data_IF_844397378899
#
_entry.id   IF_844397378899
#
_cell.length_a   1.000
_cell.length_b   1.000
_cell.length_c   1.000
_cell.angle_alpha   90.00
_cell.angle_beta   90.00
_cell.angle_gamma   90.00
#
_symmetry.space_group_name_H-M   'P 1'
#
loop_
_entity.id
_entity.type
_entity.pdbx_description
1 polymer ?
#
# COMPACT_ATOMS: atom_id res chain seq x y z
N UNK A 1 -18.51 62.77 -37.62
CA UNK A 1 -18.23 61.15 -36.41
C UNK A 1 -17.34 60.56 -36.36
N UNK A 2 -16.35 61.10 -35.64
CA UNK A 2 -15.11 60.73 -34.86
C UNK A 2 -15.67 59.58 -33.75
N UNK A 3 -15.28 58.27 -34.29
CA UNK A 3 -15.61 56.83 -33.44
C UNK A 3 -14.70 56.91 -32.03
N UNK A 4 -16.40 56.85 -31.29
CA UNK A 4 -15.68 56.70 -29.80
C UNK A 4 -15.18 55.46 -29.42
N UNK A 5 -14.95 54.57 -30.26
CA UNK A 5 -15.09 52.85 -30.09
C UNK A 5 -13.41 53.06 -29.49
N UNK A 6 -12.72 53.43 -30.25
CA UNK A 6 -11.38 53.14 -29.81
C UNK A 6 -10.27 53.56 -28.09
N UNK A 7 -11.17 54.40 -27.26
CA UNK A 7 -10.31 54.39 -25.60
C UNK A 7 -10.65 53.51 -25.31
N UNK A 8 -11.61 52.78 -25.15
CA UNK A 8 -12.43 51.97 -24.85
C UNK A 8 -11.61 50.42 -24.38
N UNK A 9 -11.14 49.87 -26.18
CA UNK A 9 -10.81 48.65 -26.24
C UNK A 9 -9.28 49.21 -25.42
N UNK A 10 -8.45 50.10 -25.94
CA UNK A 10 -7.09 50.34 -25.17
C UNK A 10 -7.62 50.05 -23.42
N UNK A 11 -8.39 50.77 -22.59
CA UNK A 11 -8.58 50.48 -21.46
C UNK A 11 -8.31 48.94 -20.85
N UNK A 12 -9.12 48.20 -21.49
CA UNK A 12 -9.72 46.73 -21.19
C UNK A 12 -8.58 46.30 -21.08
N UNK A 13 -7.60 46.57 -22.40
CA UNK A 13 -6.45 45.92 -22.68
C UNK A 13 -5.51 46.21 -21.52
N UNK A 14 -4.93 47.28 -20.78
CA UNK A 14 -4.83 47.57 -19.85
C UNK A 14 -4.75 47.30 -18.74
N UNK A 15 -6.33 46.95 -18.37
CA UNK A 15 -7.29 46.55 -17.19
C UNK A 15 -6.34 44.91 -17.14
N UNK A 16 -6.67 44.26 -18.43
CA UNK A 16 -6.15 43.04 -18.86
C UNK A 16 -4.60 42.64 -18.36
N UNK A 17 -3.80 43.76 -18.98
CA UNK A 17 -2.29 43.72 -18.56
C UNK A 17 -2.03 43.95 -16.82
N UNK A 18 -3.24 45.00 -15.94
CA UNK A 18 -2.63 44.96 -15.05
C UNK A 18 -3.22 43.85 -14.37
N UNK A 19 -4.28 43.03 -14.10
CA UNK A 19 -5.16 41.63 -13.74
C UNK A 19 -3.85 40.63 -13.83
N UNK A 20 -2.88 40.68 -15.27
CA UNK A 20 -1.79 39.46 -15.26
C UNK A 20 -0.79 40.22 -14.13
N UNK A 21 -0.29 41.21 -14.30
CA UNK A 21 0.53 41.73 -13.20
C UNK A 21 0.47 41.34 -12.16
N UNK A 22 -0.75 41.63 -11.63
CA UNK A 22 -1.19 41.11 -10.06
C UNK A 22 -1.13 39.96 -9.57
N UNK A 23 -1.65 39.22 -11.06
CA UNK A 23 -1.74 37.37 -10.52
C UNK A 23 -0.48 36.79 -10.51
N UNK A 24 0.80 37.79 -11.65
CA UNK A 24 2.43 37.48 -11.41
C UNK A 24 3.08 37.72 -9.96
N UNK A 25 2.71 38.66 -9.61
CA UNK A 25 2.89 39.31 -8.24
C UNK A 25 2.17 38.18 -7.01
N UNK A 26 0.73 38.09 -7.36
CA UNK A 26 0.60 36.50 -6.05
C UNK A 26 1.08 35.65 -6.27
N UNK A 27 1.65 35.01 -7.30
CA UNK A 27 2.47 33.58 -7.47
C UNK A 27 3.91 33.99 -7.17
N UNK A 28 4.31 34.71 -6.85
CA UNK A 28 5.72 35.18 -5.73
C UNK A 28 5.38 35.27 -4.74
N UNK A 29 4.41 35.41 -4.27
CA UNK A 29 4.29 35.98 -3.02
C UNK A 29 4.02 34.48 -1.82
N UNK A 30 5.05 34.04 -0.92
CA UNK A 30 5.29 32.89 -0.28
C UNK A 30 4.14 33.30 0.87
N UNK A 31 3.02 32.20 0.81
CA UNK A 31 1.63 32.64 1.63
C UNK A 31 2.10 31.55 3.24
N UNK A 32 2.92 31.88 3.81
CA UNK A 32 3.44 30.71 4.97
C UNK A 32 2.15 29.95 5.71
N UNK A 33 0.90 30.64 6.00
CA UNK A 33 -0.28 29.95 6.94
C UNK A 33 -1.35 29.59 5.90
N UNK A 34 -1.46 29.71 4.37
CA UNK A 34 -1.92 29.20 3.74
C UNK A 34 -1.79 27.94 3.18
N UNK A 35 -0.46 28.04 3.31
CA UNK A 35 0.69 26.59 2.36
C UNK A 35 0.38 25.31 3.48
N UNK A 36 0.55 25.44 4.67
CA UNK A 36 0.77 24.39 5.90
C UNK A 36 -0.86 23.64 6.02
N UNK A 37 -2.18 24.46 6.09
CA UNK A 37 -3.30 24.07 6.00
C UNK A 37 -3.89 23.44 4.76
N UNK A 38 -2.92 23.87 3.14
CA UNK A 38 -3.47 22.74 2.39
C UNK A 38 -2.57 21.75 2.21
N UNK A 39 -1.74 21.90 2.89
CA UNK A 39 -0.61 19.95 3.06
C UNK A 39 -1.50 19.22 3.97
N UNK A 40 -2.18 19.76 5.28
CA UNK A 40 -2.95 19.00 6.07
C UNK A 40 -3.84 18.79 5.14
N UNK A 41 -5.08 19.14 4.90
CA UNK A 41 -5.83 18.82 4.05
C UNK A 41 -5.57 18.11 3.16
N UNK A 42 -5.09 18.17 2.17
CA UNK A 42 -4.52 16.72 1.56
C UNK A 42 -4.05 15.50 1.90
N UNK A 43 -3.05 16.16 2.71
CA UNK A 43 -2.42 14.84 3.41
C UNK A 43 -3.47 13.45 4.00
N UNK A 44 -4.62 14.64 4.77
CA UNK A 44 -5.63 13.89 5.89
C UNK A 44 -6.53 13.43 4.63
N UNK A 45 -7.30 14.22 3.80
CA UNK A 45 -7.86 13.41 2.55
C UNK A 45 -7.37 12.32 2.32
N UNK A 46 -6.16 12.49 1.23
CA UNK A 46 -5.73 11.23 0.89
C UNK A 46 -5.98 9.96 1.47
N UNK A 47 -5.49 9.90 3.14
CA UNK A 47 -5.54 8.89 3.52
C UNK A 47 -6.70 7.63 3.53
N UNK A 48 -7.52 8.62 3.16
CA UNK A 48 -9.18 7.51 2.88
C UNK A 48 -8.66 6.86 1.57
N UNK A 49 -8.35 7.69 0.08
CA UNK A 49 -8.08 6.87 -1.04
C UNK A 49 -6.48 6.14 -1.43
N UNK A 50 -5.83 6.19 -0.36
CA UNK A 50 -4.47 5.39 -0.47
C UNK A 50 -5.05 4.39 0.40
N UNK A 51 -5.73 4.53 1.68
CA UNK A 51 -5.95 3.30 2.41
C UNK A 51 -7.21 2.44 1.69
N UNK A 52 -8.09 3.15 1.04
CA UNK A 52 -9.12 2.58 0.54
C UNK A 52 -8.29 1.73 -0.73
N UNK A 53 -7.39 2.52 -1.89
CA UNK A 53 -6.66 1.44 -2.75
C UNK A 53 -5.77 0.57 -2.60
N UNK A 54 -5.06 0.73 -1.60
CA UNK A 54 -4.01 -0.18 -0.49
C UNK A 54 -4.58 -1.42 0.20
N UNK A 55 -5.83 -1.25 0.53
CA UNK A 55 -6.76 -2.10 1.31
C UNK A 55 -7.43 -3.23 0.32
N UNK A 56 -8.10 -2.41 -0.52
CA UNK A 56 -8.73 -3.30 -1.45
C UNK A 56 -7.61 -4.10 -2.49
N UNK A 57 -6.91 -3.56 -3.18
CA UNK A 57 -5.60 -4.29 -3.88
C UNK A 57 -5.56 -5.81 -2.52
N UNK A 58 -4.63 -5.11 -1.46
CA UNK A 58 -4.98 -6.18 -0.77
C UNK A 58 -5.47 -7.24 -0.61
N UNK A 59 -6.77 -7.06 -0.34
CA UNK A 59 -7.68 -7.72 0.02
C UNK A 59 -8.66 -9.01 -1.23
N UNK A 60 -8.26 -8.12 -2.62
CA UNK A 60 -8.77 -8.87 -4.19
C UNK A 60 -7.49 -9.97 -3.97
N UNK A 61 -6.23 -9.77 -3.79
CA UNK A 61 -4.77 -10.59 -4.40
C UNK A 61 -4.81 -11.60 -3.08
N UNK A 62 -5.00 -11.22 -1.91
CA UNK A 62 -4.41 -11.44 -0.55
C UNK A 62 -5.13 -11.72 0.60
N UNK A 63 -6.63 -11.35 0.40
CA UNK A 63 -7.39 -11.15 1.55
C UNK A 63 -7.48 -12.25 2.47
N UNK A 64 -7.44 -13.36 1.93
CA UNK A 64 -7.79 -14.96 2.57
C UNK A 64 -6.47 -15.19 3.95
N UNK A 65 -5.38 -14.89 2.92
CA UNK A 65 -4.36 -14.82 4.00
C UNK A 65 -3.70 -13.79 5.12
N UNK A 66 -4.35 -12.40 4.92
CA UNK A 66 -4.34 -11.24 5.54
C UNK A 66 -5.69 -12.01 6.35
N UNK A 67 -6.90 -12.17 6.31
CA UNK A 67 -8.20 -12.20 7.25
C UNK A 67 -7.68 -13.41 8.40
N UNK A 68 -7.10 -14.22 8.21
CA UNK A 68 -7.11 -15.47 8.81
C UNK A 68 -5.42 -16.11 9.64
N UNK A 69 -5.70 -16.78 11.05
CA UNK A 69 -4.50 -17.23 11.05
C UNK A 69 -4.33 -18.07 10.90
N UNK A 70 -5.32 -19.18 10.49
CA UNK A 70 -4.83 -20.55 10.12
C UNK A 70 -4.59 -20.57 8.51
N UNK A 71 -4.62 -19.48 7.83
CA UNK A 71 -4.57 -19.24 6.44
C UNK A 71 -2.79 -18.86 6.16
N UNK A 72 -2.03 -17.97 7.53
CA UNK A 72 -0.67 -17.44 7.39
C UNK A 72 0.15 -18.97 7.64
N UNK A 73 0.93 -19.24 6.10
CA UNK A 73 1.86 -20.04 5.94
C UNK A 73 3.19 -19.94 5.67
N UNK A 74 3.18 -20.89 5.53
CA UNK A 74 5.21 -20.32 5.23
C UNK A 74 5.17 -20.32 3.91
N UNK A 75 4.67 -21.27 3.11
CA UNK A 75 4.78 -21.24 1.34
C UNK A 75 3.67 -20.23 1.08
N UNK A 76 2.72 -19.86 0.85
CA UNK A 76 1.89 -19.22 0.51
C UNK A 76 1.61 -17.95 0.57
N UNK A 77 1.18 -17.58 1.99
CA UNK A 77 1.50 -16.35 2.88
C UNK A 77 2.40 -15.24 2.55
N UNK A 78 4.02 -15.76 2.28
CA UNK A 78 5.03 -15.08 2.55
C UNK A 78 4.91 -14.43 0.88
N UNK A 79 4.80 -15.37 0.10
CA UNK A 79 4.41 -14.66 -1.40
C UNK A 79 3.61 -13.90 -2.21
N UNK A 80 2.78 -14.42 -2.01
CA UNK A 80 1.25 -13.61 -2.52
C UNK A 80 1.24 -12.38 -1.37
N UNK A 81 1.33 -12.28 -0.27
CA UNK A 81 0.97 -10.92 0.82
C UNK A 81 2.41 -10.11 0.14
N UNK A 82 3.30 -10.27 -0.29
CA UNK A 82 4.59 -9.50 -0.75
C UNK A 82 3.81 -8.92 -2.32
N UNK A 83 3.71 -9.43 -3.05
CA UNK A 83 3.08 -8.78 -3.86
C UNK A 83 2.09 -8.19 -3.60
N UNK A 84 0.80 -8.67 -3.28
CA UNK A 84 0.36 -7.55 -3.39
C UNK A 84 0.10 -6.77 -2.57
N UNK A 85 0.84 -6.37 -1.58
CA UNK A 85 1.07 -5.19 -0.57
C UNK A 85 2.17 -3.78 -0.84
N UNK A 86 2.75 -4.40 -1.93
CA UNK A 86 3.89 -3.51 -2.29
C UNK A 86 3.61 -2.87 -3.72
N UNK A 87 2.22 -3.20 -4.18
CA UNK A 87 1.63 -2.62 -5.76
C UNK A 87 1.22 -1.12 -5.64
N UNK A 88 0.74 -0.46 -4.39
CA UNK A 88 -0.08 0.31 -4.17
C UNK A 88 1.33 1.59 -3.49
N UNK A 89 1.66 1.15 -2.46
CA UNK A 89 3.24 1.79 -2.09
C UNK A 89 4.19 2.01 -3.15
N UNK A 90 4.50 1.21 -4.17
CA UNK A 90 5.15 1.44 -5.29
C UNK A 90 4.83 2.41 -6.02
N UNK A 91 3.27 2.80 -6.42
CA UNK A 91 2.75 4.06 -7.32
C UNK A 91 3.01 4.86 -6.50
N UNK A 92 2.21 4.88 -5.53
CA UNK A 92 2.52 6.02 -4.37
C UNK A 92 4.10 6.81 -4.22
N UNK A 93 5.10 5.89 -3.78
CA UNK A 93 6.12 6.10 -4.13
C UNK A 93 7.06 6.45 -5.09
N UNK A 94 6.20 6.44 -6.22
CA UNK A 94 6.86 7.03 -7.83
C UNK A 94 6.18 8.90 -7.98
N UNK A 95 4.69 8.55 -7.60
CA UNK A 95 4.28 10.06 -7.99
C UNK A 95 4.81 10.95 -6.60
N UNK A 96 5.35 10.76 -5.48
CA UNK A 96 5.61 11.98 -4.78
C UNK A 96 7.33 11.89 -4.60
N UNK A 97 8.02 10.49 -5.44
CA UNK A 97 9.30 11.07 -6.03
C UNK A 97 9.61 11.50 -7.12
N UNK A 98 8.99 11.57 -7.90
CA UNK A 98 9.15 12.26 -9.36
C UNK A 98 8.10 13.60 -9.17
N UNK A 99 7.30 14.17 -8.13
CA UNK A 99 6.41 15.57 -8.28
C UNK A 99 7.31 16.18 -6.81
N UNK A 100 7.81 15.70 -6.16
CA UNK A 100 8.03 16.41 -4.59
C UNK A 100 9.51 16.30 -4.09
N UNK A 101 10.25 14.73 -4.99
CA UNK A 101 11.78 14.15 -4.12
C UNK A 101 11.10 13.45 -2.74
N UNK A 102 9.61 13.42 -1.80
CA UNK A 102 9.66 12.99 -1.14
C UNK A 102 9.48 11.50 -0.56
N UNK A 103 10.57 10.86 0.25
CA UNK A 103 10.77 9.59 0.70
C UNK A 103 9.98 9.03 1.45
N UNK A 104 8.74 9.33 1.48
CA UNK A 104 7.61 8.66 2.17
C UNK A 104 6.33 8.10 1.75
N UNK A 105 6.46 7.52 0.69
CA UNK A 105 5.38 7.27 -0.55
C UNK A 105 4.74 5.85 -0.11
N UNK A 106 6.14 5.27 0.50
CA UNK A 106 5.81 3.53 0.68
C UNK A 106 5.09 3.10 2.21
N UNK A 107 5.98 4.53 3.08
CA UNK A 107 5.59 4.64 4.52
C UNK A 107 4.38 5.09 4.72
N UNK A 108 3.54 6.31 3.74
CA UNK A 108 2.46 6.40 3.75
C UNK A 108 1.06 5.70 3.45
N UNK A 109 1.31 4.99 2.89
CA UNK A 109 0.85 3.88 2.29
C UNK A 109 0.65 3.51 3.20
N UNK A 110 1.51 2.31 3.92
CA UNK A 110 1.63 1.86 4.81
C UNK A 110 0.78 1.75 6.28
N UNK A 111 1.00 3.02 6.56
CA UNK A 111 0.36 3.32 7.88
C UNK A 111 -1.04 3.76 7.31
N UNK A 112 -1.66 4.40 6.17
CA UNK A 112 -2.81 4.21 5.70
C UNK A 112 -3.70 2.79 5.88
N UNK A 113 -2.91 2.19 5.17
CA UNK A 113 -3.79 0.90 5.24
C UNK A 113 -3.93 -0.26 6.69
N UNK A 114 -2.86 0.56 7.73
CA UNK A 114 -2.74 -0.69 8.80
C UNK A 114 -3.77 0.30 9.56
N UNK A 115 -4.22 1.69 9.39
CA UNK A 115 -5.30 1.97 10.16
C UNK A 115 -6.78 1.52 9.45
N UNK A 116 -6.57 1.74 8.41
CA UNK A 116 -8.24 1.36 7.97
C UNK A 116 -8.41 -0.60 7.78
N UNK A 117 -7.01 -1.05 7.65
CA UNK A 117 -7.63 -2.80 7.85
C UNK A 117 -7.93 -2.69 9.50
N UNK A 118 -7.05 -2.04 10.67
CA UNK A 118 -7.42 -2.36 11.82
C UNK A 118 -9.39 -2.32 12.05
N UNK A 119 -9.63 -0.70 11.49
CA UNK A 119 -10.54 -0.56 11.73
C UNK A 119 -11.62 -1.64 10.98
N UNK A 120 -11.28 -1.69 10.03
CA UNK A 120 -12.20 -3.42 9.13
C UNK A 120 -12.22 -4.36 9.90
N UNK A 121 -11.42 -4.76 10.40
CA UNK A 121 -10.70 -5.75 11.54
C UNK A 121 -12.19 -5.66 12.92
N UNK A 122 -12.11 -4.68 13.43
CA UNK A 122 -13.19 -4.55 14.30
C UNK A 122 -14.68 -4.06 14.36
N UNK A 123 -14.37 -3.33 13.46
CA UNK A 123 -16.16 -3.24 12.63
C UNK A 123 -17.18 -4.31 12.08
N UNK A 124 -16.30 -5.27 11.30
CA UNK A 124 -16.66 -5.85 10.41
C UNK A 124 -16.58 -7.14 11.08
N UNK A 125 -15.50 -7.77 11.99
CA UNK A 125 -15.33 -9.00 12.16
C UNK A 125 -15.24 -9.30 13.83
N UNK A 126 -15.01 -8.75 14.46
CA UNK A 126 -15.28 -8.56 15.76
C UNK A 126 -16.79 -8.10 16.19
N UNK A 127 -17.29 -6.83 16.32
CA UNK A 127 -18.48 -6.54 16.03
C UNK A 127 -19.69 -7.25 15.47
N UNK A 128 -19.39 -7.05 14.29
CA UNK A 128 -20.36 -7.82 13.42
C UNK A 128 -20.81 -8.96 13.60
N UNK A 129 -19.74 -9.66 13.62
CA UNK A 129 -19.72 -11.41 12.92
C UNK A 129 -18.85 -12.11 14.52
N UNK A 130 -18.58 -11.29 15.32
CA UNK A 130 -18.18 -12.25 16.44
C UNK A 130 -16.89 -12.66 16.59
N UNK A 131 -16.08 -12.57 15.58
CA UNK A 131 -14.68 -13.33 15.75
C UNK A 131 -13.25 -12.88 16.42
N UNK A 132 -13.01 -13.43 17.08
CA UNK A 132 -11.51 -12.88 18.19
C UNK A 132 -10.90 -12.43 17.62
N UNK A 133 -10.66 -11.06 17.76
CA UNK A 133 -9.45 -10.14 17.10
C UNK A 133 -8.11 -11.03 17.07
N UNK A 134 -7.92 -11.51 17.92
CA UNK A 134 -6.48 -12.80 17.59
C UNK A 134 -6.43 -13.93 16.47
N UNK A 135 -7.52 -13.82 16.43
CA UNK A 135 -8.08 -14.99 14.67
C UNK A 135 -8.20 -14.50 13.46
N UNK A 136 -8.40 -12.81 12.79
CA UNK A 136 -8.61 -11.89 12.53
C UNK A 136 -7.67 -10.64 12.21
N UNK A 137 -6.89 -10.67 12.71
CA UNK A 137 -6.00 -9.77 13.17
C UNK A 137 -5.30 -9.44 11.68
N UNK A 138 -4.88 -7.78 11.11
CA UNK A 138 -4.71 -7.98 9.70
C UNK A 138 -2.89 -7.72 9.63
N UNK A 139 -2.23 -8.05 8.68
CA UNK A 139 -0.83 -8.02 8.46
C UNK A 139 -0.52 -6.59 8.76
N UNK A 140 0.90 -6.05 8.94
CA UNK A 140 1.24 -4.19 9.00
C UNK A 140 2.22 -4.82 8.00
N UNK A 141 2.62 -3.90 7.27
CA UNK A 141 3.61 -3.33 6.00
C UNK A 141 4.33 -2.78 6.41
N UNK A 142 4.13 -1.81 7.66
CA UNK A 142 4.83 -0.69 8.06
C UNK A 142 6.42 -0.16 8.41
N UNK A 143 6.52 -1.50 8.68
CA UNK A 143 8.45 -1.67 8.51
C UNK A 143 9.20 -2.19 7.26
N UNK A 144 7.81 -2.64 6.31
CA UNK A 144 8.77 -3.11 4.96
C UNK A 144 8.41 -1.68 4.24
N UNK A 145 7.99 -0.84 4.55
CA UNK A 145 7.04 0.71 3.92
C UNK A 145 8.59 1.52 4.26
N UNK A 146 9.09 2.00 5.59
CA UNK A 146 10.01 2.67 5.87
C UNK A 146 11.52 1.97 5.19
N UNK A 147 11.52 0.44 4.86
CA UNK A 147 12.99 0.21 4.22
C UNK A 147 12.73 0.37 2.99
N UNK A 148 11.98 0.57 2.53
CA UNK A 148 11.38 0.42 0.84
C UNK A 148 11.62 2.12 0.86
N UNK A 149 11.41 2.58 1.37
CA UNK A 149 11.60 4.43 1.21
C UNK A 149 12.91 4.69 1.70
N UNK A 150 13.43 4.17 2.58
CA UNK A 150 15.11 4.47 2.63
C UNK A 150 16.22 3.47 1.76
N UNK A 151 15.52 2.58 1.15
CA UNK A 151 16.45 1.87 -0.20
C UNK A 151 16.38 2.98 -1.47
N UNK A 152 14.86 3.68 -1.51
CA UNK A 152 14.83 4.53 -2.85
C UNK A 152 15.70 5.95 -2.50
N UNK A 153 15.24 6.70 -1.51
CA UNK A 153 16.10 7.29 -0.80
C UNK A 153 17.74 7.54 -0.80
N UNK A 154 18.54 6.07 -0.90
CA UNK A 154 19.94 6.32 -0.90
C UNK A 154 20.19 6.01 -2.17
N UNK A 155 19.34 4.75 -2.90
CA UNK A 155 19.99 4.31 -4.04
C UNK A 155 19.67 5.77 -5.29
N UNK A 156 18.78 6.40 -4.63
CA UNK A 156 18.01 7.53 -5.89
C UNK A 156 17.58 7.05 -7.13
N UNK A 157 17.38 5.77 -7.54
CA UNK A 157 17.06 4.68 -8.16
C UNK A 157 16.02 3.92 -7.95
N UNK A 158 14.90 4.04 -8.93
CA UNK A 158 14.16 3.07 -9.09
C UNK A 158 14.31 1.52 -9.63
N UNK A 159 14.85 1.24 -10.53
CA UNK A 159 15.59 0.10 -10.88
C UNK A 159 16.25 -0.74 -9.53
N UNK A 160 17.11 -0.46 -8.68
CA UNK A 160 17.76 -0.30 -7.63
C UNK A 160 17.19 -0.97 -6.26
N UNK A 161 16.22 0.16 -6.58
CA UNK A 161 14.69 0.16 -5.08
C UNK A 161 14.08 -1.08 -5.78
N UNK A 162 13.85 -1.57 -6.90
CA UNK A 162 12.80 -2.48 -7.72
C UNK A 162 13.75 -3.83 -7.56
N UNK A 163 14.67 -3.95 -7.42
CA UNK A 163 15.85 -4.89 -7.44
C UNK A 163 15.94 -5.49 -5.54
N UNK A 164 16.52 -4.33 -5.13
CA UNK A 164 17.18 -4.66 -3.78
C UNK A 164 15.85 -4.41 -2.80
N UNK A 165 15.36 -3.37 -2.99
CA UNK A 165 13.78 -3.05 -2.06
C UNK A 165 12.54 -4.24 -1.97
N UNK A 166 12.78 -4.71 -3.06
CA UNK A 166 11.56 -5.85 -3.30
C UNK A 166 11.98 -6.75 -2.47
N UNK A 167 13.12 -7.90 -2.38
CA UNK A 167 13.63 -8.57 -2.10
C UNK A 167 13.68 -8.14 -0.09
N UNK A 168 14.36 -7.32 -0.04
CA UNK A 168 14.00 -6.67 1.45
C UNK A 168 12.43 -6.51 1.80
N UNK A 169 11.48 -5.96 1.02
CA UNK A 169 9.92 -6.04 1.57
C UNK A 169 9.69 -7.33 1.79
N UNK A 170 9.60 -8.42 0.73
CA UNK A 170 9.14 -9.46 1.38
C UNK A 170 9.79 -10.36 2.43
N UNK A 171 11.19 -9.90 2.54
CA UNK A 171 11.32 -10.37 3.91
C UNK A 171 10.74 -10.07 5.59
N UNK A 172 11.19 -8.51 5.32
CA UNK A 172 10.32 -7.17 6.35
C UNK A 172 8.96 -7.81 6.18
N UNK A 173 8.11 -7.91 5.57
CA UNK A 173 6.35 -7.89 5.69
C UNK A 173 6.35 -9.52 6.87
N UNK A 174 7.36 -10.93 6.06
CA UNK A 174 7.29 -11.55 6.82
C UNK A 174 7.69 -11.75 8.46
N UNK A 175 8.73 -10.68 8.44
CA UNK A 175 9.64 -10.85 9.45
C UNK A 175 8.45 -9.74 10.70
N UNK A 176 7.90 -9.01 10.01
CA UNK A 176 6.91 -8.43 10.78
C UNK A 176 5.82 -8.82 11.55
N UNK A 177 5.74 -9.62 10.77
CA UNK A 177 4.32 -10.11 11.25
C UNK A 177 4.53 -11.81 12.17
N UNK A 178 6.09 -11.99 11.74
CA UNK A 178 5.92 -13.21 12.37
C UNK A 178 5.79 -12.89 13.86
N UNK A 179 6.15 -12.18 14.36
CA UNK A 179 6.09 -11.60 15.97
C UNK A 179 4.62 -12.18 16.96
N UNK A 180 4.03 -11.43 15.64
CA UNK A 180 2.41 -11.67 16.58
C UNK A 180 1.61 -12.96 16.51
N UNK A 181 2.12 -13.81 15.04
CA UNK A 181 1.85 -14.92 14.73
C UNK A 181 2.36 -16.28 15.26
N UNK A 182 3.81 -15.71 15.73
CA UNK A 182 4.56 -17.20 16.55
C UNK A 182 4.08 -17.75 17.62
N UNK A 183 2.62 -16.60 18.53
CA UNK A 183 2.07 -17.77 19.48
C UNK A 183 1.01 -18.94 19.22
N UNK A 184 0.30 -18.64 17.80
CA UNK A 184 -0.62 -19.45 17.33
C UNK A 184 0.06 -20.67 16.85
N UNK A 185 1.21 -20.67 16.22
CA UNK A 185 2.19 -22.07 15.67
C UNK A 185 2.72 -22.63 16.61
N UNK A 186 2.63 -22.21 18.45
CA UNK A 186 2.54 -23.33 18.86
C UNK A 186 1.99 -24.95 18.52
N UNK A 187 1.95 -26.35 19.18
CA UNK A 187 1.44 -27.31 19.01
C UNK A 187 0.68 -27.32 20.08
N UNK A 188 -0.62 -27.84 19.74
CA UNK A 188 -1.72 -28.00 20.64
C UNK A 188 -2.43 -29.16 20.53
N UNK A 189 -2.72 -29.97 21.88
CA UNK A 189 -3.75 -31.14 21.37
C UNK A 189 -4.83 -31.20 21.58
N UNK A 190 -5.46 -31.67 20.06
CA UNK A 190 -7.06 -31.34 20.18
C UNK A 190 -7.71 -32.32 19.17
N UNK A 191 -9.35 -32.99 19.30
CA UNK A 191 -9.79 -34.18 18.97
C UNK A 191 -8.78 -35.04 18.41
N UNK A 192 -7.73 -35.47 19.43
CA UNK A 192 -6.74 -36.86 19.10
C UNK A 192 -5.76 -36.72 18.21
N UNK A 193 -5.52 -35.06 18.00
CA UNK A 193 -4.82 -34.75 17.06
C UNK A 193 -4.06 -33.76 17.76
N UNK A 194 -2.20 -33.81 17.10
CA UNK A 194 -1.60 -32.28 17.14
C UNK A 194 -1.54 -31.40 16.14
N UNK A 195 -2.47 -30.32 16.33
CA UNK A 195 -2.43 -29.28 15.69
C UNK A 195 -1.94 -27.76 15.73
N UNK A 196 -1.97 -27.03 15.25
CA UNK A 196 -1.62 -25.73 15.78
C UNK A 196 -2.43 -24.90 16.57
N UNK A 197 -2.43 -24.10 17.22
CA UNK A 197 -3.55 -23.43 18.04
C UNK A 197 -3.78 -22.40 17.13
N UNK A 198 -3.25 -21.98 16.03
CA UNK A 198 -4.08 -21.43 14.81
C UNK A 198 -5.00 -22.05 14.12
N UNK A 199 -4.71 -23.59 13.81
CA UNK A 199 -5.72 -24.78 13.34
C UNK A 199 -6.72 -24.64 14.35
N UNK A 200 -6.72 -25.10 15.66
CA UNK A 200 -7.92 -25.25 16.64
C UNK A 200 -8.41 -23.82 16.49
N UNK A 201 -7.78 -22.42 15.86
CA UNK A 201 -8.91 -21.41 16.28
C UNK A 201 -9.95 -21.81 14.71
N UNK A 202 -9.51 -22.17 13.42
CA UNK A 202 -9.88 -22.16 12.69
C UNK A 202 -11.10 -23.63 12.46
N UNK A 203 -11.00 -24.18 13.53
CA UNK A 203 -11.43 -25.50 13.52
C UNK A 203 -13.01 -24.84 14.75
N UNK A 204 -12.65 -24.01 15.72
CA UNK A 204 -13.42 -23.61 17.06
C UNK A 204 -14.95 -22.52 16.53
N UNK A 205 -13.88 -21.84 15.46
CA UNK A 205 -15.14 -20.79 15.29
C UNK A 205 -15.14 -21.03 14.28
N UNK A 206 -16.59 -21.52 13.34
CA UNK A 206 -17.21 -21.34 12.13
C UNK A 206 -17.37 -20.46 11.34
N UNK A 207 -16.78 -21.00 10.22
CA UNK A 207 -16.83 -19.95 8.77
C UNK A 207 -17.61 -20.33 8.03
N UNK A 208 -19.13 -20.33 8.35
CA UNK A 208 -20.02 -20.56 7.20
C UNK A 208 -19.88 -21.31 5.69
N UNK A 209 -18.80 -20.36 5.07
CA UNK A 209 -18.67 -20.02 3.49
C UNK A 209 -17.39 -20.67 3.47
N UNK A 210 -16.12 -20.70 4.46
CA UNK A 210 -14.70 -20.90 4.16
C UNK A 210 -14.45 -22.09 4.89
N UNK A 211 -14.39 -23.49 4.14
CA UNK A 211 -14.22 -24.90 5.24
C UNK A 211 -12.72 -25.08 4.50
N UNK A 212 -12.22 -25.97 5.25
CA UNK A 212 -10.45 -26.69 5.33
C UNK A 212 -10.48 -26.34 3.98
N UNK A 213 -11.18 -27.02 3.02
CA UNK A 213 -10.41 -27.49 1.61
C UNK A 213 -9.89 -26.11 0.84
N UNK A 214 -10.78 -25.10 1.26
CA UNK A 214 -10.35 -24.07 0.28
C UNK A 214 -9.25 -23.04 0.48
N UNK A 215 -8.83 -23.85 1.93
CA UNK A 215 -7.33 -22.97 2.48
C UNK A 215 -6.43 -23.54 1.76
N UNK A 216 -5.62 -22.63 0.98
CA UNK A 216 -4.28 -22.75 -0.19
C UNK A 216 -3.38 -21.97 0.95
N UNK A 217 -2.61 -23.33 1.46
CA UNK A 217 -1.83 -23.48 2.29
C UNK A 217 -0.66 -25.01 2.23
N UNK A 218 0.62 -24.83 2.36
CA UNK A 218 1.37 -25.68 2.74
C UNK A 218 1.17 -27.14 2.77
N UNK A 219 0.87 -28.20 2.11
CA UNK A 219 0.35 -29.29 2.12
C UNK A 219 1.44 -30.20 1.94
N UNK A 220 3.03 -29.91 2.07
CA UNK A 220 3.94 -30.85 1.70
C UNK A 220 3.97 -31.38 0.26
N UNK A 221 5.02 -31.30 -0.33
CA UNK A 221 5.39 -32.27 -1.47
C UNK A 221 6.74 -32.93 -1.74
N UNK A 222 6.87 -34.10 -2.06
CA UNK A 222 7.51 -35.55 -2.41
C UNK A 222 9.28 -34.38 -3.04
N UNK A 223 9.27 -33.49 -3.74
CA UNK A 223 9.68 -32.36 -4.51
C UNK A 223 10.50 -31.55 -2.99
N UNK A 224 9.96 -30.94 -2.10
CA UNK A 224 10.69 -30.03 -0.62
C UNK A 224 10.99 -30.85 0.02
N UNK A 225 12.42 -30.04 0.52
CA UNK A 225 13.10 -30.35 1.57
C UNK A 225 12.56 -30.25 2.50
N UNK A 226 12.49 -30.96 4.03
CA UNK A 226 12.12 -30.42 5.29
C UNK A 226 12.67 -29.12 5.73
N UNK A 227 11.45 -28.22 6.12
CA UNK A 227 12.19 -27.25 6.69
C UNK A 227 13.10 -26.06 5.84
N UNK A 228 12.96 -26.01 4.50
CA UNK A 228 13.35 -24.99 3.52
C UNK A 228 12.46 -24.39 2.96
N UNK A 229 10.72 -24.85 3.12
CA UNK A 229 9.94 -24.53 2.02
C UNK A 229 9.70 -22.66 2.33
N UNK A 230 10.20 -21.99 3.64
CA UNK A 230 9.48 -20.67 4.01
C UNK A 230 10.78 -20.02 3.51
N UNK A 231 12.36 -20.12 3.75
CA UNK A 231 13.73 -19.38 2.52
C UNK A 231 12.86 -19.37 1.54
N UNK A 232 12.74 -20.55 0.28
CA UNK A 232 12.51 -20.43 -0.90
C UNK A 232 11.30 -19.56 -1.13
N UNK A 233 10.44 -19.91 0.11
CA UNK A 233 8.91 -18.71 -0.36
C UNK A 233 9.57 -17.01 -0.65
N UNK A 234 10.40 -16.89 0.75
CA UNK A 234 10.60 -15.53 0.91
C UNK A 234 11.49 -15.27 -0.16
N UNK A 235 12.57 -15.61 -0.88
CA UNK A 235 13.16 -15.52 -1.77
C UNK A 235 12.22 -15.28 -3.35
N UNK A 236 12.00 -16.33 -3.61
CA UNK A 236 10.44 -16.12 -4.41
C UNK A 236 9.53 -14.63 -4.44
N UNK A 237 8.67 -15.10 -3.19
CA UNK A 237 8.34 -13.75 -3.10
C UNK A 237 8.82 -12.28 -3.31
N UNK A 238 10.24 -12.47 -3.05
CA UNK A 238 10.66 -10.96 -3.81
C UNK A 238 10.93 -10.80 -4.95
N UNK A 239 10.88 -12.12 -5.57
CA UNK A 239 11.44 -11.42 -7.01
C UNK A 239 9.77 -11.41 -7.59
N UNK A 240 8.73 -12.24 -6.90
CA UNK A 240 7.46 -11.79 -7.80
C UNK A 240 6.78 -10.36 -7.01
N UNK A 241 7.22 -9.99 -5.72
CA UNK A 241 7.33 -8.62 -5.43
C UNK A 241 8.21 -7.75 -6.11
N UNK A 242 9.18 -8.24 -7.05
CA UNK A 242 9.79 -6.75 -8.19
C UNK A 242 9.01 -6.51 -9.42
N UNK A 243 7.97 -7.84 -9.44
CA UNK A 243 7.09 -7.87 -10.28
C UNK A 243 5.80 -6.94 -9.98
N UNK A 244 5.27 -7.02 -8.87
CA UNK A 244 3.95 -6.02 -8.02
C UNK A 244 4.67 -5.04 -8.11
N UNK A 245 5.84 -4.41 -8.05
CA UNK A 245 6.66 -3.25 -7.54
C UNK A 245 6.24 -2.44 -9.09
N UNK A 246 6.93 -2.83 -10.28
CA UNK A 246 6.77 -1.84 -11.74
C UNK A 246 5.69 -2.25 -12.28
N UNK A 247 4.73 -2.94 -11.39
CA UNK A 247 3.24 -2.62 -11.86
C UNK A 247 2.67 -1.58 -11.16
N UNK A 248 3.00 -1.20 -9.97
CA UNK A 248 2.63 -0.51 -9.23
C UNK A 248 3.08 1.05 -9.66
N UNK A 249 4.41 1.13 -9.92
CA UNK A 249 5.35 1.95 -10.96
C UNK A 249 4.48 2.46 -11.99
N UNK A 250 4.04 1.47 -13.40
CA UNK A 250 3.21 1.66 -14.10
C UNK A 250 1.94 2.71 -14.20
N UNK A 251 1.28 1.92 -13.06
CA UNK A 251 -0.03 2.35 -12.16
C UNK A 251 0.14 4.51 -11.82
N UNK A 252 1.26 4.15 -10.68
CA UNK A 252 1.53 5.62 -10.61
C UNK A 252 1.85 6.58 -12.12
N UNK A 253 2.61 6.21 -12.94
CA UNK A 253 2.97 6.88 -13.90
C UNK A 253 1.87 6.92 -14.69
N UNK A 254 1.00 6.35 -15.09
CA UNK A 254 -0.27 5.97 -15.95
C UNK A 254 -1.01 7.34 -15.25
N UNK A 255 -1.17 6.89 -14.15
CA UNK A 255 -2.39 8.03 -13.36
C UNK A 255 -2.13 9.40 -13.45
N UNK A 256 -0.50 9.59 -12.47
CA UNK A 256 -0.25 11.29 -12.16
C UNK A 256 0.43 11.87 -13.29
N UNK A 257 1.35 11.56 -14.15
CA UNK A 257 2.36 11.84 -14.77
C UNK A 257 1.88 12.24 -16.48
N UNK A 258 1.01 10.65 -16.94
CA UNK A 258 0.41 11.17 -18.30
C UNK A 258 -0.24 11.84 -18.78
N UNK A 259 -1.66 11.88 -17.95
CA UNK A 259 -2.90 12.98 -18.21
C UNK A 259 -2.09 14.72 -17.79
N UNK A 260 -0.97 14.78 -16.95
CA UNK A 260 -0.48 16.14 -16.84
C UNK A 260 0.49 16.11 -17.63
N UNK A 261 0.71 15.64 -18.56
CA UNK A 261 1.63 16.24 -19.55
C UNK A 261 1.09 16.00 -20.80
N UNK A 262 0.23 15.28 -20.82
CA UNK A 262 -0.85 15.37 -21.93
C UNK A 262 -1.62 16.77 -22.18
N UNK A 263 -2.28 17.32 -21.12
CA UNK A 263 -2.75 18.74 -21.00
C UNK A 263 -1.64 19.61 -20.85
N UNK A 264 -0.49 19.68 -20.32
CA UNK A 264 0.46 20.72 -20.79
C UNK A 264 1.06 20.64 -22.23
N UNK A 265 0.71 19.96 -22.96
CA UNK A 265 1.04 20.04 -24.05
C UNK A 265 0.18 20.72 -24.94
N UNK A 266 -1.18 20.89 -24.67
CA UNK A 266 -2.68 21.23 -25.75
C UNK A 266 -2.82 22.75 -25.28
N UNK A 267 -1.83 23.20 -24.06
CA UNK A 267 -1.87 25.00 -23.71
C UNK A 267 -0.82 25.64 -24.28
#
# INVERSE_FOLDING_TARGET
MADASAPVADLAAEAERQKRLELKALVEKKYKWIDWKWDLIFWTTAIFVVAGAGDITKQLFAGDWDFWTDWKDPQWWPVVTAFATIIIPSALQYIQWVAWRFPTGATYTACCMFLAAWVGRYFQWDIAQTYPMNFVWPISIVGAGILMDWTLMKTKSFILTSLIGAHVWAVAVWAYNYVPLAPFLQPAHFMDHVVTVSDVQGIAYIRSQTPEYLRMIERGALRSFLGETQYVSLIFGGTVAFIGYWIGQFIGRYLAVWPIRRYLKTL
#
